data_IF_310423212212
#
_entry.id   IF_310423212212
#
_cell.length_a   1.000
_cell.length_b   1.000
_cell.length_c   1.000
_cell.angle_alpha   90.00
_cell.angle_beta   90.00
_cell.angle_gamma   90.00
#
_symmetry.space_group_name_H-M   'P 1'
#
loop_
_entity.id
_entity.type
_entity.pdbx_description
1 polymer ?
#
# COMPACT_ATOMS: atom_id res chain seq x y z
N UNK A 1 29.00 78.20 -33.58
CA UNK A 1 30.15 77.46 -32.77
C UNK A 1 29.39 76.32 -32.21
N UNK A 2 30.28 75.35 -32.49
CA UNK A 2 30.69 73.83 -31.70
C UNK A 2 28.99 73.44 -30.78
N UNK A 3 28.44 72.03 -31.03
CA UNK A 3 28.86 70.43 -31.12
C UNK A 3 28.35 69.83 -30.52
N UNK A 4 27.03 69.12 -30.98
CA UNK A 4 26.97 67.47 -30.42
C UNK A 4 27.48 67.07 -28.89
N UNK A 5 27.12 65.99 -28.48
CA UNK A 5 26.97 65.30 -27.48
C UNK A 5 27.07 65.50 -25.96
N UNK A 6 25.59 64.63 -25.11
CA UNK A 6 25.33 63.60 -24.47
C UNK A 6 23.74 63.98 -24.28
N UNK A 7 23.58 62.34 -24.41
CA UNK A 7 23.15 60.97 -23.71
C UNK A 7 22.50 61.26 -22.57
N UNK A 8 21.58 60.35 -22.26
CA UNK A 8 20.83 59.43 -21.61
C UNK A 8 21.55 59.94 -19.98
N UNK A 9 20.59 60.33 -19.07
CA UNK A 9 20.42 59.61 -17.67
C UNK A 9 18.96 60.22 -17.37
N UNK A 10 18.16 58.71 -17.24
CA UNK A 10 17.02 58.73 -15.84
C UNK A 10 15.89 59.53 -15.73
N UNK A 11 15.44 59.56 -17.23
CA UNK A 11 14.04 59.10 -16.86
C UNK A 11 13.56 58.16 -16.44
N UNK A 12 13.76 57.62 -15.19
CA UNK A 12 14.01 55.66 -15.36
C UNK A 12 13.18 55.60 -13.33
N UNK A 13 12.12 56.27 -13.46
CA UNK A 13 11.27 56.27 -11.97
C UNK A 13 9.55 56.37 -12.19
N UNK A 14 8.78 55.93 -13.34
CA UNK A 14 7.84 55.61 -13.82
C UNK A 14 7.15 55.09 -14.26
N UNK A 15 8.01 54.13 -14.53
CA UNK A 15 7.62 52.41 -15.57
C UNK A 15 8.24 51.36 -14.73
N UNK A 16 7.69 51.85 -13.33
CA UNK A 16 7.26 49.94 -12.65
C UNK A 16 5.55 50.30 -12.19
N UNK A 17 5.16 50.89 -13.31
CA UNK A 17 3.38 50.39 -13.30
C UNK A 17 3.68 48.79 -13.80
N UNK A 18 3.79 47.36 -12.81
CA UNK A 18 3.77 46.34 -13.06
C UNK A 18 2.70 46.21 -13.89
N UNK A 19 2.32 46.22 -15.11
CA UNK A 19 1.66 44.71 -15.68
C UNK A 19 2.34 43.74 -15.17
N UNK A 20 1.74 43.57 -14.22
CA UNK A 20 1.14 41.91 -13.99
C UNK A 20 0.87 41.61 -14.95
N UNK A 21 1.50 40.45 -15.78
CA UNK A 21 0.96 39.76 -16.73
C UNK A 21 0.16 38.59 -15.89
N UNK A 22 -1.13 39.21 -15.59
CA UNK A 22 -2.29 38.02 -14.78
C UNK A 22 -2.07 37.27 -15.97
N UNK A 23 -0.88 35.93 -15.71
CA UNK A 23 -1.08 34.95 -16.49
C UNK A 23 -1.83 34.42 -14.73
N UNK A 24 -3.26 34.34 -15.52
CA UNK A 24 -4.06 33.49 -15.57
C UNK A 24 -3.46 31.72 -15.31
N UNK A 25 -2.54 31.88 -13.93
CA UNK A 25 -3.23 31.04 -12.67
C UNK A 25 -4.62 31.39 -12.15
N UNK A 26 -5.64 31.21 -12.46
CA UNK A 26 -6.63 30.60 -12.36
C UNK A 26 -6.64 29.82 -11.02
N UNK A 27 -6.45 30.33 -9.98
CA UNK A 27 -6.80 29.29 -8.64
C UNK A 27 -6.89 28.09 -8.99
N UNK A 28 -6.37 27.14 -9.29
CA UNK A 28 -6.36 25.73 -9.35
C UNK A 28 -6.42 25.90 -7.85
N UNK A 29 -7.95 25.31 -7.28
CA UNK A 29 -7.89 25.12 -5.81
C UNK A 29 -7.94 23.95 -5.76
N UNK A 30 -6.56 23.33 -5.98
CA UNK A 30 -6.16 21.81 -6.25
C UNK A 30 -6.13 21.52 -4.64
N UNK A 31 -7.61 20.89 -4.57
CA UNK A 31 -8.31 19.98 -4.39
C UNK A 31 -7.72 18.99 -3.95
N UNK A 32 -6.78 18.71 -3.36
CA UNK A 32 -5.46 17.98 -2.87
C UNK A 32 -6.13 16.07 -2.69
N UNK A 33 -8.03 16.15 -1.67
CA UNK A 33 -8.37 15.34 -1.63
C UNK A 33 -9.16 14.96 -2.43
N UNK A 34 -9.36 15.44 -3.60
CA UNK A 34 -9.82 14.58 -4.85
C UNK A 34 -8.76 14.03 -5.73
N UNK A 35 -9.13 12.89 -6.55
CA UNK A 35 -7.91 12.25 -7.38
C UNK A 35 -8.77 11.20 -8.32
N UNK A 36 -8.09 11.55 -9.50
CA UNK A 36 -8.65 11.06 -10.76
C UNK A 36 -8.12 9.81 -10.92
N UNK A 37 -8.42 8.41 -11.17
CA UNK A 37 -7.54 6.72 -11.15
C UNK A 37 -7.79 6.54 -12.55
N UNK A 38 -7.31 6.27 -13.34
CA UNK A 38 -7.45 5.85 -14.92
C UNK A 38 -7.18 3.90 -14.53
N UNK A 39 -8.47 3.44 -15.21
CA UNK A 39 -8.36 1.87 -15.01
C UNK A 39 -7.84 1.58 -16.52
N UNK A 40 -6.59 0.99 -16.53
CA UNK A 40 -6.09 0.53 -17.71
C UNK A 40 -6.43 -1.20 -17.81
N UNK A 41 -7.40 -1.87 -18.65
CA UNK A 41 -7.74 -2.79 -18.83
C UNK A 41 -6.37 -4.03 -18.76
N UNK A 42 -6.38 -4.87 -17.44
CA UNK A 42 -4.94 -5.74 -17.65
C UNK A 42 -5.12 -7.57 -18.22
N UNK A 43 -6.30 -7.95 -18.19
CA UNK A 43 -6.78 -9.13 -18.64
C UNK A 43 -8.00 -9.55 -19.22
N UNK A 44 -8.00 -10.72 -20.09
CA UNK A 44 -9.63 -10.33 -20.87
C UNK A 44 -10.80 -10.19 -19.85
N UNK A 45 -10.59 -10.76 -18.67
CA UNK A 45 -11.62 -10.90 -17.63
C UNK A 45 -11.70 -9.67 -16.79
N UNK A 46 -10.61 -8.91 -16.97
CA UNK A 46 -10.07 -7.89 -15.87
C UNK A 46 -11.67 -6.78 -16.45
N UNK A 47 -12.38 -6.08 -15.22
CA UNK A 47 -13.78 -5.23 -15.59
C UNK A 47 -13.48 -4.17 -14.51
N UNK A 48 -13.70 -3.21 -14.99
CA UNK A 48 -13.92 -1.59 -13.74
C UNK A 48 -14.62 -1.94 -12.89
N UNK A 49 -15.58 -2.93 -12.77
CA UNK A 49 -16.32 -3.04 -11.31
C UNK A 49 -15.52 -4.02 -10.68
N UNK A 50 -14.67 -5.25 -10.82
CA UNK A 50 -13.76 -6.34 -10.35
C UNK A 50 -12.74 -5.37 -9.73
N UNK A 51 -12.26 -3.95 -10.31
CA UNK A 51 -10.95 -3.06 -10.48
C UNK A 51 -11.44 -2.18 -8.84
N UNK A 52 -12.99 -1.89 -9.21
CA UNK A 52 -13.56 -1.18 -8.16
C UNK A 52 -13.47 -1.83 -6.67
N UNK A 53 -14.22 -2.75 -6.85
CA UNK A 53 -13.68 -3.94 -5.48
C UNK A 53 -12.39 -4.22 -5.41
N UNK A 54 -11.20 -4.45 -5.89
CA UNK A 54 -9.93 -4.10 -5.95
C UNK A 54 -9.27 -2.63 -5.07
N UNK A 55 -9.91 -1.28 -5.62
CA UNK A 55 -9.58 -0.67 -4.81
C UNK A 55 -10.38 -0.01 -3.97
N UNK A 56 -11.07 -0.24 -3.08
CA UNK A 56 -11.94 -0.88 -2.17
C UNK A 56 -11.04 -1.45 -1.37
N UNK A 57 -10.90 -2.48 -1.53
CA UNK A 57 -10.06 -3.14 -0.76
C UNK A 57 -8.55 -2.83 0.02
N UNK A 58 -7.66 -1.83 -1.44
CA UNK A 58 -6.70 -1.63 -0.77
C UNK A 58 -6.76 -0.55 0.00
N UNK A 59 -7.87 0.45 -0.43
CA UNK A 59 -8.65 1.43 0.68
C UNK A 59 -8.46 1.33 2.04
N UNK A 60 -9.33 0.12 1.96
CA UNK A 60 -9.91 -0.62 3.60
C UNK A 60 -8.44 -0.87 3.93
N UNK A 61 -7.77 -2.13 3.69
CA UNK A 61 -6.52 -2.00 3.66
C UNK A 61 -5.19 -0.89 4.78
N UNK A 62 -5.45 0.22 3.77
CA UNK A 62 -4.81 1.32 4.42
C UNK A 62 -5.42 2.52 5.47
N UNK A 63 -6.78 1.51 6.08
CA UNK A 63 -7.50 2.03 6.97
C UNK A 63 -8.88 2.89 6.50
N UNK A 64 -9.81 3.11 5.37
CA UNK A 64 -10.61 3.58 5.23
C UNK A 64 -12.01 2.22 5.59
N UNK A 65 -12.77 3.40 6.23
CA UNK A 65 -13.83 2.73 6.48
C UNK A 65 -14.94 2.16 5.52
N UNK A 66 -15.09 3.18 4.24
CA UNK A 66 -16.18 3.56 3.26
C UNK A 66 -17.47 2.83 3.53
N UNK A 67 -18.49 3.78 3.17
CA UNK A 67 -19.70 3.37 2.78
C UNK A 67 -20.14 2.28 1.65
N UNK A 68 -20.90 1.70 1.66
CA UNK A 68 -21.73 0.17 1.05
C UNK A 68 -22.03 1.39 -0.50
N UNK A 69 -22.51 2.76 -0.27
CA UNK A 69 -23.42 3.04 -1.34
C UNK A 69 -22.85 4.87 -2.22
N UNK A 70 -22.01 4.50 -1.49
CA UNK A 70 -20.99 5.66 -2.09
C UNK A 70 -21.43 7.26 -2.38
N UNK A 71 -20.45 8.07 -1.83
CA UNK A 71 -20.53 9.60 -2.10
C UNK A 71 -18.57 9.87 -2.02
N UNK A 72 -18.18 9.09 -1.87
CA UNK A 72 -16.54 9.45 -2.48
C UNK A 72 -15.96 8.64 -3.90
N UNK A 73 -16.76 7.67 -4.06
CA UNK A 73 -15.89 7.18 -5.30
C UNK A 73 -17.04 7.36 -6.20
N UNK A 74 -16.65 7.55 -7.80
CA UNK A 74 -17.60 7.49 -8.56
C UNK A 74 -16.99 7.27 -9.80
N UNK A 75 -17.51 6.51 -10.70
CA UNK A 75 -16.60 6.02 -12.15
C UNK A 75 -17.97 6.46 -13.45
N UNK A 76 -16.88 6.99 -14.14
CA UNK A 76 -17.36 7.08 -15.65
C UNK A 76 -16.15 6.64 -16.91
N UNK A 77 -17.06 6.30 -17.43
CA UNK A 77 -16.04 5.14 -18.30
C UNK A 77 -14.29 4.51 -18.16
N UNK A 78 -13.84 4.71 -17.95
CA UNK A 78 -12.66 4.16 -17.54
C UNK A 78 -11.75 5.33 -16.56
N UNK A 79 -12.28 6.04 -16.28
CA UNK A 79 -11.94 7.01 -14.76
C UNK A 79 -12.19 7.09 -13.50
N UNK A 80 -11.78 6.68 -12.41
CA UNK A 80 -12.50 6.62 -11.04
C UNK A 80 -11.89 7.73 -10.72
N UNK A 81 -12.99 8.55 -9.98
CA UNK A 81 -12.86 9.95 -9.32
C UNK A 81 -12.89 8.86 -7.49
N UNK A 82 -11.81 9.50 -7.07
CA UNK A 82 -11.99 8.97 -5.19
C UNK A 82 -11.71 10.72 -4.61
N UNK A 83 -12.51 10.55 -3.41
CA UNK A 83 -12.77 12.32 -2.58
C UNK A 83 -12.35 11.21 -1.34
N UNK A 84 -10.99 11.63 -1.00
CA UNK A 84 -10.79 11.18 0.53
C UNK A 84 -11.42 11.35 1.67
N UNK A 85 -11.44 12.55 1.91
CA UNK A 85 -12.81 12.93 3.20
C UNK A 85 -13.81 12.34 3.10
N UNK A 86 -13.98 11.68 1.98
CA UNK A 86 -15.65 10.79 2.43
C UNK A 86 -15.35 9.25 2.32
N UNK A 87 -14.00 8.76 2.37
CA UNK A 87 -13.69 7.64 2.76
C UNK A 87 -14.09 6.93 3.90
N UNK A 88 -13.88 7.72 5.15
CA UNK A 88 -13.94 7.51 6.04
C UNK A 88 -12.25 7.42 6.87
N UNK A 89 -11.55 7.59 6.01
CA UNK A 89 -9.79 7.81 6.79
C UNK A 89 -9.97 8.31 8.00
N UNK A 90 -9.14 8.18 8.53
CA UNK A 90 -8.90 8.90 10.21
C UNK A 90 -8.01 10.40 9.76
N UNK A 91 -8.16 11.47 10.65
CA UNK A 91 -7.38 12.97 9.83
C UNK A 91 -5.90 12.84 9.78
N UNK A 92 -5.81 12.05 10.50
CA UNK A 92 -3.91 12.04 10.20
C UNK A 92 -3.80 11.32 8.59
N UNK A 93 -4.43 10.18 8.47
CA UNK A 93 -4.48 9.58 7.57
C UNK A 93 -5.00 10.40 6.21
N UNK A 94 -5.77 11.53 6.43
CA UNK A 94 -5.93 12.69 5.28
C UNK A 94 -4.94 13.16 4.99
N UNK A 95 -4.47 13.87 6.17
CA UNK A 95 -3.09 14.57 6.03
C UNK A 95 -1.94 14.01 4.94
N UNK A 96 -2.07 12.62 5.28
CA UNK A 96 -0.39 11.56 4.86
C UNK A 96 -0.96 11.90 2.84
N UNK A 97 -2.51 11.39 2.89
CA UNK A 97 -3.06 11.01 1.61
C UNK A 97 -2.95 12.35 1.15
N UNK A 98 -3.76 13.52 1.18
CA UNK A 98 -3.47 14.70 0.79
C UNK A 98 -2.22 15.33 -0.02
N UNK A 99 -1.09 14.70 1.10
CA UNK A 99 0.81 15.10 0.71
C UNK A 99 0.55 14.40 -0.52
N UNK A 100 0.46 13.02 -0.53
CA UNK A 100 0.68 12.07 -1.40
C UNK A 100 -0.12 12.54 -2.55
N UNK A 101 -1.43 12.95 -2.36
CA UNK A 101 -2.15 13.43 -4.32
C UNK A 101 -1.87 14.56 -4.37
N UNK A 102 -1.64 15.66 -3.84
CA UNK A 102 -0.25 16.86 -4.42
C UNK A 102 0.78 16.30 -5.02
N UNK A 103 1.70 15.13 -4.45
CA UNK A 103 3.00 14.85 -5.11
C UNK A 103 2.61 14.08 -6.36
N UNK A 104 1.48 13.40 -6.49
CA UNK A 104 0.92 12.55 -7.31
C UNK A 104 0.54 13.62 -8.71
N UNK A 105 0.10 14.68 -8.16
CA UNK A 105 -0.61 15.52 -8.91
C UNK A 105 0.35 16.49 -9.65
N UNK A 106 1.66 16.77 -9.15
CA UNK A 106 3.00 17.44 -9.82
C UNK A 106 3.54 16.66 -10.49
N UNK A 107 3.35 15.10 -10.72
CA UNK A 107 4.17 14.07 -11.71
C UNK A 107 3.58 14.41 -13.13
N UNK A 108 4.84 14.02 -14.20
CA UNK A 108 4.78 14.12 -15.35
C UNK A 108 3.50 13.00 -15.94
N UNK A 109 2.75 12.05 -15.68
CA UNK A 109 1.94 11.27 -15.61
C UNK A 109 0.78 12.23 -15.48
N UNK A 110 0.64 12.80 -14.56
CA UNK A 110 -0.33 13.38 -14.14
C UNK A 110 -1.11 14.53 -14.83
N UNK A 111 0.32 15.49 -15.19
CA UNK A 111 -0.03 16.51 -15.84
C UNK A 111 -0.33 16.21 -17.15
N UNK A 112 0.48 14.87 -17.78
CA UNK A 112 0.13 14.92 -18.93
C UNK A 112 -1.33 14.16 -18.98
N UNK A 113 -1.87 13.24 -18.58
CA UNK A 113 -2.54 12.42 -18.79
C UNK A 113 -4.48 12.63 -17.77
N UNK A 114 -4.11 14.10 -16.77
CA UNK A 114 -5.12 14.80 -16.04
C UNK A 114 -5.77 12.94 -15.02
N UNK A 115 -4.64 12.04 -14.69
CA UNK A 115 -4.99 10.97 -13.89
C UNK A 115 -3.36 10.34 -13.46
N UNK A 116 -3.75 9.49 -12.49
CA UNK A 116 -2.44 8.50 -12.16
C UNK A 116 -3.17 7.05 -12.60
N UNK A 117 -2.61 6.05 -12.89
CA UNK A 117 -2.78 4.62 -12.92
C UNK A 117 -3.33 4.35 -12.02
N UNK A 118 -4.23 3.19 -12.09
CA UNK A 118 -5.29 3.01 -10.27
C UNK A 118 -4.13 1.76 -10.45
N UNK A 119 -3.48 0.84 -10.98
CA UNK A 119 -2.63 0.23 -10.02
C UNK A 119 -1.23 1.22 -9.82
N UNK A 120 -0.35 1.77 -10.24
CA UNK A 120 0.46 2.67 -9.70
C UNK A 120 -0.02 3.25 -8.09
N UNK A 121 -1.20 3.66 -8.37
CA UNK A 121 -1.47 4.60 -6.67
C UNK A 121 -1.60 3.06 -5.78
N UNK A 122 -2.59 1.88 -6.07
CA UNK A 122 -2.31 1.14 -5.26
C UNK A 122 -0.95 0.58 -4.67
N UNK A 123 -0.53 0.56 -5.76
CA UNK A 123 0.97 0.23 -5.30
C UNK A 123 1.95 1.43 -4.45
N UNK A 124 1.65 2.53 -5.00
CA UNK A 124 2.01 3.82 -3.31
C UNK A 124 1.17 3.88 -2.35
N UNK A 125 0.29 3.22 -2.33
CA UNK A 125 -0.26 2.97 -0.55
C UNK A 125 -0.17 2.01 -0.30
N UNK A 126 0.09 0.63 -1.30
CA UNK A 126 0.98 -0.88 -0.44
C UNK A 126 1.95 -1.15 -0.51
N UNK A 127 2.62 -1.15 -1.22
CA UNK A 127 4.43 -1.00 -1.52
C UNK A 127 5.09 -0.04 -1.50
N UNK A 128 5.06 0.36 -1.00
CA UNK A 128 6.05 1.62 0.12
C UNK A 128 5.30 1.65 1.81
N UNK A 129 6.48 0.75 2.15
CA UNK A 129 6.39 0.42 3.54
C UNK A 129 5.59 1.78 4.67
N UNK A 130 6.92 2.80 4.05
CA UNK A 130 6.59 4.08 5.23
C UNK A 130 4.94 4.63 4.15
N UNK A 131 4.69 4.67 3.44
CA UNK A 131 2.94 4.92 2.86
C UNK A 131 2.54 4.41 3.88
N UNK A 132 2.51 3.24 4.06
CA UNK A 132 1.41 2.39 4.65
C UNK A 132 1.37 2.50 6.07
N UNK A 133 2.67 2.26 6.55
CA UNK A 133 2.76 2.78 7.93
C UNK A 133 2.32 4.19 8.48
N UNK A 134 2.68 5.46 7.81
CA UNK A 134 1.70 6.82 8.29
C UNK A 134 0.84 6.82 7.90
N UNK A 135 0.36 5.90 6.71
CA UNK A 135 -1.47 6.04 6.20
C UNK A 135 -1.88 5.44 7.52
N UNK A 136 -1.55 3.81 7.75
CA UNK A 136 -2.56 3.14 9.12
C UNK A 136 -2.00 4.01 10.48
N UNK A 137 -0.97 4.81 10.73
CA UNK A 137 -0.40 5.20 12.27
C UNK A 137 0.02 4.24 12.97
N UNK A 138 0.76 3.06 12.15
CA UNK A 138 1.91 2.04 12.71
C UNK A 138 2.54 3.20 13.21
N UNK A 139 3.40 2.85 14.88
CA UNK A 139 4.56 4.27 15.67
C UNK A 139 5.38 3.39 14.84
N UNK A 140 6.71 4.75 15.20
CA UNK A 140 8.10 4.18 14.96
C UNK A 140 8.47 3.44 15.91
N UNK A 141 8.07 3.24 16.77
CA UNK A 141 8.53 2.26 18.06
C UNK A 141 8.03 1.20 18.36
N UNK A 142 8.36 -0.25 18.52
CA UNK A 142 7.35 -1.00 19.10
C UNK A 142 6.84 -0.50 21.22
N UNK A 143 7.66 0.19 21.27
CA UNK A 143 7.14 0.61 22.91
C UNK A 143 6.38 1.65 22.92
N UNK A 144 5.87 2.40 21.70
CA UNK A 144 4.76 3.24 21.60
C UNK A 144 3.32 2.06 21.33
N UNK A 145 3.22 0.99 20.10
CA UNK A 145 2.31 0.50 20.53
C UNK A 145 2.36 -0.57 21.59
N UNK A 146 3.68 -0.72 22.60
CA UNK A 146 2.49 -2.04 23.38
C UNK A 146 2.27 -1.25 24.49
N UNK A 147 2.88 0.01 24.81
CA UNK A 147 2.09 0.93 25.64
C UNK A 147 0.44 1.07 25.63
N UNK A 148 -0.08 1.05 24.13
CA UNK A 148 -1.56 1.11 24.23
C UNK A 148 -2.42 -0.25 24.35
N UNK A 149 -1.53 -1.97 24.95
CA UNK A 149 -1.66 -2.76 25.03
C UNK A 149 -1.37 -3.20 26.49
N UNK A 150 -2.45 -4.07 26.83
CA UNK A 150 -1.99 -5.39 28.00
C UNK A 150 -1.92 -6.00 27.14
N UNK A 151 -0.52 -6.81 27.35
CA UNK A 151 -0.15 -8.44 26.60
C UNK A 151 -0.82 -9.24 28.07
N UNK A 152 -1.12 -10.34 27.71
CA UNK A 152 -1.64 -11.53 28.30
C UNK A 152 0.02 -12.38 29.12
N UNK A 153 -0.20 -12.57 30.54
CA UNK A 153 1.00 -13.83 30.96
C UNK A 153 1.10 -14.87 29.84
N UNK A 154 -0.31 -15.52 29.14
CA UNK A 154 0.25 -16.69 28.29
C UNK A 154 0.86 -16.32 27.37
N UNK A 155 1.53 -17.27 26.90
CA UNK A 155 2.39 -17.22 25.46
C UNK A 155 1.89 -18.36 24.95
N UNK A 156 2.42 -18.03 23.18
CA UNK A 156 2.56 -19.21 22.40
C UNK A 156 4.00 -19.37 22.32
N UNK A 157 4.44 -21.05 21.74
CA UNK A 157 5.83 -21.17 21.21
C UNK A 157 5.91 -21.61 19.83
N UNK A 158 6.28 -21.05 18.75
CA UNK A 158 6.43 -21.93 17.16
C UNK A 158 7.94 -22.43 17.06
N UNK A 159 8.01 -23.56 17.00
CA UNK A 159 9.53 -24.46 16.55
C UNK A 159 9.29 -25.05 15.07
N UNK A 160 8.27 -24.43 14.18
CA UNK A 160 7.87 -25.15 12.72
C UNK A 160 7.17 -23.97 12.67
N UNK A 161 7.50 -23.15 12.27
CA UNK A 161 7.51 -22.39 11.58
C UNK A 161 6.96 -22.29 9.42
N UNK A 162 6.24 -22.22 9.22
CA UNK A 162 5.85 -21.94 7.32
C UNK A 162 6.59 -20.36 7.14
N UNK A 163 7.03 -19.64 8.17
CA UNK A 163 7.25 -18.13 7.40
C UNK A 163 8.83 -17.89 7.98
N UNK A 164 8.86 -18.15 9.20
CA UNK A 164 10.12 -17.66 9.73
C UNK A 164 11.22 -19.01 9.88
N UNK A 165 12.13 -18.66 9.83
CA UNK A 165 13.17 -20.09 9.56
C UNK A 165 13.52 -19.81 11.03
N UNK A 166 13.65 -19.38 11.67
CA UNK A 166 13.57 -18.87 13.71
C UNK A 166 12.38 -19.23 14.24
N UNK A 167 13.00 -19.70 15.42
CA UNK A 167 11.42 -19.98 16.20
C UNK A 167 10.79 -18.46 16.96
N UNK A 168 9.51 -18.71 17.07
CA UNK A 168 9.04 -17.38 17.64
C UNK A 168 8.14 -17.74 18.16
N UNK A 169 8.35 -17.26 19.37
CA UNK A 169 7.02 -16.31 20.45
C UNK A 169 5.96 -15.52 20.19
N UNK A 170 4.84 -15.89 20.46
CA UNK A 170 3.39 -15.36 20.30
C UNK A 170 2.80 -14.92 21.50
N UNK A 171 2.96 -13.31 21.63
CA UNK A 171 2.48 -12.98 22.65
C UNK A 171 1.24 -12.31 22.23
N UNK A 172 -0.02 -12.02 23.10
CA UNK A 172 -1.44 -11.55 22.57
C UNK A 172 -2.38 -10.64 23.63
N UNK A 173 -2.59 -9.60 23.64
CA UNK A 173 -3.60 -9.10 24.14
C UNK A 173 -5.01 -9.80 24.17
N UNK A 174 -6.06 -9.41 25.43
CA UNK A 174 -7.35 -10.03 25.05
C UNK A 174 -8.00 -9.36 24.22
N UNK A 175 -8.58 -9.89 23.85
CA UNK A 175 -9.78 -8.91 22.42
C UNK A 175 -10.70 -8.31 23.21
N UNK A 176 -11.10 -7.17 23.28
CA UNK A 176 -12.41 -6.17 23.12
C UNK A 176 -12.70 -5.15 21.86
N UNK A 177 -14.05 -6.19 21.48
CA UNK A 177 -13.95 -5.55 19.77
C UNK A 177 -12.60 -5.75 19.09
N UNK A 178 -12.38 -4.02 18.46
CA UNK A 178 -11.03 -4.44 17.33
C UNK A 178 -10.10 -3.86 17.76
N UNK A 179 -10.07 -3.69 19.57
CA UNK A 179 -8.71 -3.81 20.16
C UNK A 179 -8.53 -5.06 20.51
N UNK A 180 -7.05 -5.23 20.13
CA UNK A 180 -6.17 -6.32 19.96
C UNK A 180 -5.21 -6.37 19.24
N UNK A 181 -3.95 -6.56 20.55
CA UNK A 181 -2.85 -7.17 19.71
C UNK A 181 -2.43 -8.59 19.76
N UNK A 182 -1.29 -8.69 18.68
CA UNK A 182 -0.38 -9.72 18.69
C UNK A 182 0.82 -9.47 18.56
N UNK A 183 1.69 -9.97 18.73
CA UNK A 183 3.49 -9.92 18.87
C UNK A 183 4.04 -11.12 18.46
N UNK A 184 4.70 -10.97 17.79
CA UNK A 184 5.36 -12.61 17.75
C UNK A 184 7.15 -11.69 17.65
N UNK A 185 8.28 -12.34 18.56
CA UNK A 185 8.83 -12.20 18.44
C UNK A 185 9.74 -13.46 17.81
N UNK A 186 10.96 -13.23 16.38
CA UNK A 186 11.87 -13.88 16.26
C UNK A 186 12.67 -14.30 16.79
N UNK A 187 13.34 -15.69 17.26
CA UNK A 187 14.37 -16.22 18.34
C UNK A 187 15.01 -16.95 18.29
N UNK A 188 15.89 -16.62 18.38
CA UNK A 188 17.53 -17.95 18.21
C UNK A 188 17.26 -18.87 19.27
N UNK A 189 16.42 -20.15 19.18
CA UNK A 189 16.28 -21.04 20.20
C UNK A 189 17.05 -21.55 21.00
N UNK A 190 18.76 -21.25 21.03
CA UNK A 190 19.91 -21.64 21.63
C UNK A 190 20.45 -20.49 22.43
N UNK A 191 20.43 -19.17 22.09
CA UNK A 191 20.89 -18.24 22.41
C UNK A 191 19.53 -17.32 23.22
N UNK A 192 18.46 -17.45 22.70
CA UNK A 192 17.38 -16.38 23.48
C UNK A 192 17.70 -15.16 22.59
N UNK A 193 18.40 -14.89 21.54
CA UNK A 193 18.40 -13.32 20.93
C UNK A 193 17.06 -13.15 19.84
N UNK A 194 16.70 -12.48 19.74
CA UNK A 194 15.44 -11.47 19.19
C UNK A 194 16.12 -10.65 18.21
N UNK A 195 15.50 -11.35 16.91
CA UNK A 195 15.82 -10.95 15.62
C UNK A 195 15.02 -9.95 15.17
N UNK A 196 13.94 -9.81 15.42
CA UNK A 196 12.95 -8.93 14.70
C UNK A 196 11.50 -9.42 15.71
N UNK A 197 10.98 -7.94 15.88
CA UNK A 197 9.02 -8.30 16.15
C UNK A 197 8.59 -7.81 14.79
N UNK A 198 6.97 -8.61 14.68
CA UNK A 198 5.98 -8.56 14.35
C UNK A 198 5.21 -7.93 14.97
N UNK A 199 3.69 -6.70 14.68
CA UNK A 199 2.58 -6.78 15.19
C UNK A 199 1.85 -6.76 14.39
N UNK A 200 0.24 -7.47 14.66
CA UNK A 200 -0.56 -7.15 14.00
C UNK A 200 -1.75 -6.75 15.57
N UNK A 201 -2.33 -5.35 14.82
CA UNK A 201 -3.25 -4.83 15.52
C UNK A 201 -4.68 -5.14 14.78
N UNK A 202 -5.95 -5.08 15.27
CA UNK A 202 -7.17 -4.98 14.86
C UNK A 202 -7.32 -3.88 14.72
N UNK A 203 -8.01 -3.05 13.66
CA UNK A 203 -8.49 -2.25 13.33
C UNK A 203 -10.42 -1.86 13.07
N UNK A 204 -10.52 -0.86 13.35
CA UNK A 204 -12.32 -0.75 13.48
C UNK A 204 -13.25 -0.50 12.20
N UNK A 205 -12.29 -0.61 11.10
CA UNK A 205 -12.99 -0.84 9.74
C UNK A 205 -12.75 -2.52 9.55
N UNK A 206 -12.25 -3.11 10.41
CA UNK A 206 -12.55 -4.84 10.09
C UNK A 206 -10.74 -5.35 9.76
N UNK A 207 -10.12 -4.49 9.30
CA UNK A 207 -8.50 -4.59 8.67
C UNK A 207 -7.64 -5.05 9.92
N UNK A 208 -6.65 -5.32 9.58
CA UNK A 208 -5.19 -5.62 9.82
C UNK A 208 -4.02 -4.53 9.78
N UNK A 209 -3.62 -3.97 10.99
CA UNK A 209 -2.65 -3.19 10.85
C UNK A 209 -1.12 -4.29 11.06
N UNK A 210 -0.42 -4.19 10.61
CA UNK A 210 0.79 -4.50 10.58
C UNK A 210 2.08 -3.62 10.73
N UNK A 211 2.83 -4.59 11.37
CA UNK A 211 4.63 -3.85 12.18
C UNK A 211 5.36 -4.29 11.96
N UNK A 212 6.51 -4.05 11.71
CA UNK A 212 7.36 -4.78 11.66
C UNK A 212 8.88 -3.61 12.60
N UNK A 213 9.30 -3.89 13.46
CA UNK A 213 10.55 -3.92 14.07
C UNK A 213 11.42 -4.85 13.82
N UNK A 214 12.98 -3.85 14.39
CA UNK A 214 14.52 -4.38 14.15
C UNK A 214 14.25 -4.82 15.48
N UNK A 215 15.31 -5.76 15.78
CA UNK A 215 15.36 -6.18 17.35
C UNK A 215 15.74 -4.89 18.34
N UNK A 216 15.77 -3.90 18.52
CA UNK A 216 15.90 -2.52 18.96
C UNK A 216 14.26 -2.12 19.57
N UNK A 217 13.93 -2.64 18.59
CA UNK A 217 12.12 -2.17 18.81
C UNK A 217 11.81 -1.22 17.46
N UNK A 218 12.61 -0.70 16.90
CA UNK A 218 12.57 0.21 15.59
C UNK A 218 11.95 -0.05 14.82
N UNK A 219 11.12 0.72 14.27
CA UNK A 219 9.83 0.84 12.61
C UNK A 219 11.05 0.41 11.41
N UNK A 220 10.96 -0.87 10.91
CA UNK A 220 11.27 -1.37 9.30
C UNK A 220 10.65 -1.63 8.53
N UNK A 221 11.41 -1.55 7.00
CA UNK A 221 10.37 -1.84 6.25
C UNK A 221 10.01 -2.95 5.85
N UNK A 222 10.91 -4.13 6.09
CA UNK A 222 10.45 -5.44 5.75
C UNK A 222 10.99 -6.08 6.60
N UNK A 223 10.70 -7.46 7.35
CA UNK A 223 11.60 -8.70 7.58
C UNK A 223 13.11 -8.79 6.76
N UNK A 224 13.31 -9.37 7.71
CA UNK A 224 15.16 -9.71 7.00
C UNK A 224 15.14 -11.17 6.38
N UNK A 225 15.30 -11.38 4.78
CA UNK A 225 14.70 -12.23 4.28
C UNK A 225 16.07 -13.37 4.42
N UNK A 226 16.93 -13.22 5.31
CA UNK A 226 17.90 -14.52 6.42
C UNK A 226 17.12 -15.03 7.31
N UNK A 227 15.84 -14.69 8.10
CA UNK A 227 15.36 -14.99 8.81
C UNK A 227 14.11 -15.36 8.29
N UNK A 228 13.35 -14.59 7.87
CA UNK A 228 12.03 -14.85 7.17
C UNK A 228 11.25 -14.73 6.12
N UNK A 229 10.46 -15.45 5.62
CA UNK A 229 9.95 -15.16 4.42
C UNK A 229 8.80 -14.39 4.39
N UNK A 230 8.55 -13.43 5.56
CA UNK A 230 7.06 -12.50 6.12
C UNK A 230 7.50 -11.57 4.94
N UNK A 231 8.43 -10.55 4.34
CA UNK A 231 8.46 -10.04 3.74
C UNK A 231 8.04 -8.62 4.17
N UNK A 232 7.37 -7.51 2.97
CA UNK A 232 6.68 -6.01 3.55
C UNK A 232 5.12 -6.26 4.15
N UNK A 233 4.30 -5.03 4.45
CA UNK A 233 3.17 -5.16 4.93
C UNK A 233 2.30 -5.52 3.63
N UNK A 234 2.72 -4.98 2.64
CA UNK A 234 1.78 -4.94 1.61
C UNK A 234 1.84 -6.79 1.22
N UNK A 235 2.34 -7.53 1.61
CA UNK A 235 2.74 -9.44 1.34
C UNK A 235 1.68 -9.82 2.81
N UNK A 236 1.81 -9.23 3.88
CA UNK A 236 0.59 -9.67 4.70
C UNK A 236 -0.56 -9.58 4.42
N UNK A 237 -1.15 -8.64 3.03
CA UNK A 237 -2.45 -8.58 2.34
C UNK A 237 -2.81 -10.41 1.73
N UNK A 238 -1.73 -10.40 0.88
CA UNK A 238 -1.39 -11.80 0.74
C UNK A 238 -1.51 -12.87 1.13
N UNK A 239 -0.65 -13.38 2.05
CA UNK A 239 -0.14 -14.76 2.84
C UNK A 239 -1.39 -14.36 4.51
N UNK A 240 -1.86 -14.00 4.49
CA UNK A 240 -2.69 -13.92 5.65
C UNK A 240 -4.08 -13.47 5.61
N UNK A 241 -4.69 -13.11 4.16
CA UNK A 241 -6.20 -13.28 3.82
C UNK A 241 -7.20 -12.01 4.51
N UNK A 242 -6.24 -11.48 5.37
CA UNK A 242 -6.68 -10.46 6.52
C UNK A 242 -7.25 -11.47 7.86
N UNK A 243 -6.88 -12.28 8.47
CA UNK A 243 -7.42 -12.95 9.28
C UNK A 243 -6.03 -13.37 10.13
N UNK A 244 -6.68 -13.80 11.30
CA UNK A 244 -5.63 -13.99 12.35
C UNK A 244 -5.59 -15.57 12.22
N UNK A 245 -4.61 -16.13 11.73
CA UNK A 245 -3.92 -17.35 11.23
C UNK A 245 -4.08 -18.10 12.52
N UNK A 246 -4.35 -19.80 12.09
CA UNK A 246 -4.44 -20.96 12.72
C UNK A 246 -3.11 -21.42 12.73
N UNK A 247 -2.52 -22.44 13.32
CA UNK A 247 -1.36 -23.01 12.77
C UNK A 247 -1.33 -24.08 12.02
N UNK A 248 -0.57 -24.00 10.97
CA UNK A 248 -0.83 -25.03 10.01
C UNK A 248 0.44 -26.04 10.07
N UNK A 249 0.90 -26.23 11.00
CA UNK A 249 1.84 -27.57 11.52
C UNK A 249 1.65 -27.82 13.32
N UNK A 250 2.06 -28.86 13.36
CA UNK A 250 2.22 -29.21 14.80
C UNK A 250 3.33 -28.51 15.51
N UNK A 251 3.43 -28.34 16.54
CA UNK A 251 4.42 -27.57 17.23
C UNK A 251 4.51 -28.50 18.97
N UNK A 252 6.09 -28.61 18.93
CA UNK A 252 6.30 -29.04 20.37
C UNK A 252 6.01 -28.43 21.69
N UNK A 253 5.25 -29.20 22.75
CA UNK A 253 4.83 -28.21 23.87
C UNK A 253 6.42 -28.11 25.03
N UNK A 254 6.23 -26.60 25.47
CA UNK A 254 7.36 -26.72 26.21
C UNK A 254 6.88 -25.52 27.77
N UNK A 255 7.85 -26.09 28.18
CA UNK A 255 7.27 -25.75 29.51
C UNK A 255 7.21 -23.90 29.57
N UNK A 256 6.52 -23.01 30.41
CA UNK A 256 6.27 -21.63 30.15
C UNK A 256 5.01 -21.46 29.07
N UNK A 257 4.95 -21.62 28.53
CA UNK A 257 4.08 -22.06 27.06
C UNK A 257 2.87 -22.21 27.15
N UNK A 258 1.52 -21.65 26.38
CA UNK A 258 0.49 -22.76 25.84
C UNK A 258 1.39 -24.13 25.12
N UNK A 259 0.35 -25.27 25.47
CA UNK A 259 0.46 -26.23 24.56
C UNK A 259 -0.33 -25.62 23.26
N UNK A 260 0.52 -26.69 22.09
CA UNK A 260 0.24 -26.54 20.93
C UNK A 260 -1.63 -26.64 20.74
N UNK A 261 -2.29 -27.44 21.42
CA UNK A 261 -3.79 -27.61 21.45
C UNK A 261 -4.24 -26.21 22.24
N UNK A 262 -3.82 -25.49 23.51
CA UNK A 262 -3.96 -24.85 23.84
C UNK A 262 -3.66 -23.45 23.17
N UNK A 263 -2.95 -23.04 22.45
CA UNK A 263 -2.19 -22.27 21.67
C UNK A 263 -3.78 -22.22 20.67
N UNK A 264 -3.40 -23.12 19.48
CA UNK A 264 -4.27 -23.35 18.46
C UNK A 264 -6.09 -23.27 18.75
N UNK A 265 -6.16 -23.27 20.02
CA UNK A 265 -7.94 -23.42 20.46
C UNK A 265 -7.87 -21.92 20.95
N UNK A 266 -7.15 -21.05 21.03
CA UNK A 266 -6.82 -19.24 21.44
C UNK A 266 -6.83 -19.05 19.99
N UNK A 267 -5.96 -19.47 19.17
CA UNK A 267 -6.06 -18.58 17.94
C UNK A 267 -7.28 -18.62 16.72
N UNK A 268 -7.78 -19.90 16.93
CA UNK A 268 -9.42 -20.30 16.28
C UNK A 268 -10.56 -18.85 17.25
N UNK A 269 -10.27 -19.30 18.62
CA UNK A 269 -11.19 -17.76 19.46
C UNK A 269 -11.03 -17.08 18.85
N UNK A 270 -10.06 -16.09 18.79
CA UNK A 270 -9.72 -14.87 18.28
C UNK A 270 -10.46 -14.58 17.15
N UNK A 271 -9.79 -15.68 16.27
CA UNK A 271 -10.27 -15.67 14.28
C UNK A 271 -11.69 -15.89 14.22
N UNK A 272 -12.76 -16.76 15.45
CA UNK A 272 -14.12 -16.47 15.27
C UNK A 272 -14.78 -15.26 15.25
N UNK A 273 -14.04 -14.49 16.83
CA UNK A 273 -14.55 -13.53 17.39
C UNK A 273 -14.17 -12.23 16.21
N UNK A 274 -12.70 -12.29 15.75
CA UNK A 274 -12.76 -11.41 14.55
C UNK A 274 -13.76 -11.32 13.41
N UNK A 275 -13.39 -12.56 13.24
CA UNK A 275 -15.04 -13.06 11.77
C UNK A 275 -16.70 -12.51 12.24
N UNK A 276 -16.82 -12.71 13.13
CA UNK A 276 -17.95 -12.15 14.30
C UNK A 276 -18.05 -10.53 13.73
N UNK A 277 -17.10 -10.06 14.01
CA UNK A 277 -17.42 -8.54 13.73
C UNK A 277 -17.31 -7.89 12.54
N UNK A 278 -16.07 -8.61 11.83
CA UNK A 278 -16.41 -7.93 10.14
C UNK A 278 -17.62 -8.25 9.95
N UNK A 279 -18.36 -9.84 10.03
CA UNK A 279 -19.50 -10.24 9.44
C UNK A 279 -20.80 -8.92 9.88
N UNK A 280 -20.25 -8.35 11.10
CA UNK A 280 -21.32 -7.16 11.76
C UNK A 280 -21.21 -6.05 10.84
N UNK A 281 -20.75 -5.29 10.58
CA UNK A 281 -19.97 -4.40 9.92
C UNK A 281 -21.11 -3.89 8.68
N UNK A 282 -21.92 -2.57 9.09
CA UNK A 282 -22.89 -2.38 7.70
C UNK A 282 -22.05 -1.54 7.02
N UNK A 283 -21.08 -1.22 6.77
CA UNK A 283 -20.54 -0.09 6.08
C UNK A 283 -18.89 -0.97 5.83
N UNK A 284 -18.43 -0.85 4.54
CA UNK A 284 -16.78 -0.77 3.99
C UNK A 284 -17.19 -2.21 3.08
N UNK A 285 -15.93 -3.08 2.97
CA UNK A 285 -15.77 -4.21 1.87
C UNK A 285 -16.96 -5.28 2.54
N UNK A 286 -16.84 -6.20 1.75
CA UNK A 286 -17.77 -7.35 2.28
C UNK A 286 -17.04 -8.41 2.64
N UNK A 287 -16.29 -8.56 3.98
CA UNK A 287 -16.15 -9.62 4.61
C UNK A 287 -16.37 -11.01 4.50
N UNK A 288 -18.16 -11.47 3.88
CA UNK A 288 -18.13 -12.77 3.85
C UNK A 288 -17.53 -13.12 2.50
N UNK A 289 -17.06 -12.48 1.60
CA UNK A 289 -16.13 -12.61 -0.04
C UNK A 289 -14.69 -12.57 0.39
N UNK A 290 -14.34 -13.69 1.09
CA UNK A 290 -13.19 -14.00 1.51
C UNK A 290 -11.58 -13.82 0.25
N UNK A 291 -12.26 -13.83 -1.06
CA UNK A 291 -11.06 -14.06 -1.83
C UNK A 291 -11.09 -12.72 -2.35
N UNK A 292 -12.29 -11.52 -2.02
CA UNK A 292 -11.90 -10.12 -3.03
C UNK A 292 -10.70 -9.76 -2.67
N UNK A 293 -9.51 -9.52 -1.30
CA UNK A 293 -8.70 -9.28 -1.23
C UNK A 293 -7.95 -9.19 -2.79
N UNK A 294 -7.88 -10.62 -3.52
CA UNK A 294 -7.32 -11.19 -4.47
C UNK A 294 -6.99 -9.42 -5.66
N UNK A 295 -8.64 -8.94 -5.63
CA UNK A 295 -8.43 -8.46 -7.02
C UNK A 295 -7.86 -7.03 -6.75
N UNK A 296 -7.16 -6.68 -5.05
CA UNK A 296 -6.10 -5.52 -5.21
C UNK A 296 -5.04 -6.04 -5.45
N UNK A 297 -4.35 -6.99 -5.26
CA UNK A 297 -3.48 -7.46 -5.80
C UNK A 297 -3.27 -7.75 -7.34
N UNK A 298 -4.16 -7.93 -7.88
CA UNK A 298 -4.14 -8.14 -9.00
C UNK A 298 -4.04 -6.67 -9.71
N UNK A 299 -4.60 -5.48 -8.89
CA UNK A 299 -4.13 -4.28 -9.78
C UNK A 299 -2.82 -3.63 -9.54
N UNK A 300 -1.51 -3.99 -8.05
CA UNK A 300 -0.60 -4.14 -8.35
C UNK A 300 0.57 -4.47 -8.92
N UNK A 301 -0.15 -6.00 -9.28
CA UNK A 301 0.88 -6.95 -10.04
C UNK A 301 1.02 -6.39 -11.38
N UNK A 302 -0.89 -6.43 -11.95
CA UNK A 302 -0.84 -6.07 -13.41
C UNK A 302 -0.32 -4.67 -13.96
N UNK A 303 0.33 -3.73 -12.66
CA UNK A 303 0.79 -2.28 -13.38
C UNK A 303 2.82 -2.97 -12.58
N UNK A 304 2.78 -3.26 -11.75
CA UNK A 304 3.85 -3.83 -11.94
C UNK A 304 4.62 -4.87 -12.94
N UNK A 305 3.68 -5.68 -13.34
CA UNK A 305 4.22 -6.80 -14.56
C UNK A 305 2.90 -6.71 -15.61
N UNK A 306 3.31 -5.58 -16.27
CA UNK A 306 1.99 -5.28 -17.59
C UNK A 306 2.34 -6.40 -18.71
N UNK A 307 1.33 -6.88 -18.83
CA UNK A 307 1.17 -7.01 -20.78
C UNK A 307 1.90 -5.86 -21.78
N UNK A 308 1.68 -6.21 -22.72
CA UNK A 308 1.73 -5.55 -23.88
C UNK A 308 0.43 -4.51 -23.70
N UNK A 309 -0.54 -5.37 -23.94
CA UNK A 309 -2.17 -5.13 -24.17
C UNK A 309 -2.37 -4.15 -23.45
N UNK A 310 -2.01 -4.53 -21.71
CA UNK A 310 -2.29 -2.96 -20.86
C UNK A 310 -1.54 -1.87 -21.23
N UNK A 311 -0.48 -1.97 -21.43
CA UNK A 311 0.54 -0.73 -21.93
C UNK A 311 -0.04 -0.08 -22.70
N UNK A 312 -0.29 -0.40 -24.02
CA UNK A 312 -1.06 0.29 -24.97
C UNK A 312 -2.03 0.63 -24.67
N UNK A 313 -2.84 0.46 -23.75
CA UNK A 313 -4.10 1.39 -22.76
C UNK A 313 -3.33 2.55 -21.82
N UNK A 314 -2.40 1.73 -21.50
CA UNK A 314 -1.54 3.29 -19.98
C UNK A 314 -0.91 4.08 -21.08
N UNK A 315 -0.08 3.82 -21.99
CA UNK A 315 0.92 4.85 -23.05
C UNK A 315 -0.10 5.59 -24.09
N UNK A 316 -1.15 4.76 -24.36
CA UNK A 316 -2.24 5.33 -25.12
C UNK A 316 -1.67 5.12 -26.54
N UNK A 317 -1.06 4.89 -26.82
CA UNK A 317 -0.12 4.20 -28.20
C UNK A 317 -0.70 2.68 -29.03
N UNK A 318 -0.82 2.27 -30.08
CA UNK A 318 -1.09 0.95 -30.55
C UNK A 318 -0.69 -0.15 -30.13
N UNK A 319 -0.98 -1.11 -30.13
CA UNK A 319 -0.98 -2.54 -29.51
C UNK A 319 0.23 -2.34 -30.59
N UNK A 320 0.52 -2.85 -31.87
CA UNK A 320 1.38 -3.24 -32.52
C UNK A 320 3.00 -2.16 -32.15
N UNK A 321 2.80 -0.97 -32.06
CA UNK A 321 4.03 0.03 -31.68
C UNK A 321 4.35 -0.21 -30.18
N UNK A 322 4.00 -0.57 -29.24
CA UNK A 322 3.84 -0.98 -27.70
C UNK A 322 4.70 -2.37 -28.17
N UNK A 323 4.68 -3.58 -28.83
CA UNK A 323 5.49 -5.01 -29.29
C UNK A 323 5.92 -4.39 -30.14
N UNK A 324 6.81 -3.60 -30.86
CA UNK A 324 7.87 -2.91 -31.50
C UNK A 324 8.67 -2.44 -30.14
N UNK A 325 8.27 -1.85 -29.44
CA UNK A 325 9.04 -1.18 -28.62
C UNK A 325 9.56 -1.52 -27.48
N UNK A 326 8.89 -3.02 -26.99
CA UNK A 326 9.19 -4.11 -26.32
C UNK A 326 10.00 -5.33 -26.59
N UNK A 327 10.11 -5.68 -28.07
CA UNK A 327 10.72 -6.83 -28.55
C UNK A 327 12.05 -7.45 -28.76
N UNK A 328 12.70 -6.37 -27.56
CA UNK A 328 14.10 -7.42 -27.34
C UNK A 328 13.68 -7.35 -26.13
N UNK A 329 13.11 -7.51 -25.29
CA UNK A 329 12.62 -7.42 -23.52
C UNK A 329 12.22 -9.00 -23.61
N UNK A 330 12.48 -9.53 -22.41
CA UNK A 330 12.33 -10.34 -21.83
C UNK A 330 10.98 -10.92 -21.04
N UNK A 331 9.99 -11.87 -21.72
CA UNK A 331 8.95 -11.89 -21.17
C UNK A 331 8.84 -12.87 -20.04
N UNK A 332 7.58 -12.97 -18.98
CA UNK A 332 7.70 -13.80 -18.34
C UNK A 332 6.35 -14.06 -17.12
N UNK A 333 6.00 -15.44 -17.33
CA UNK A 333 4.53 -15.96 -16.83
C UNK A 333 4.68 -15.68 -15.00
N UNK A 334 3.60 -14.71 -14.59
CA UNK A 334 3.60 -14.71 -13.24
C UNK A 334 2.43 -16.12 -12.51
N UNK A 335 3.93 -16.66 -11.92
CA UNK A 335 3.41 -18.12 -11.15
C UNK A 335 2.09 -18.59 -10.60
N UNK A 336 2.01 -17.65 -9.59
CA UNK A 336 0.72 -17.73 -9.26
C UNK A 336 -0.94 -16.70 -9.99
N UNK A 337 -0.68 -16.64 -10.91
CA UNK A 337 -2.05 -15.87 -11.82
C UNK A 337 -1.47 -16.37 -13.42
N UNK A 338 -1.17 -17.76 -13.84
CA UNK A 338 -0.68 -17.76 -15.51
C UNK A 338 -1.79 -16.99 -16.46
N UNK A 339 -2.67 -17.14 -15.79
CA UNK A 339 -3.72 -16.52 -17.29
C UNK A 339 -3.46 -15.07 -17.51
N UNK A 340 -2.44 -14.16 -16.92
CA UNK A 340 -2.20 -12.99 -17.11
C UNK A 340 -0.89 -12.85 -18.14
N UNK A 341 -0.73 -14.03 -18.81
CA UNK A 341 -0.17 -14.09 -19.90
C UNK A 341 1.21 -13.61 -19.91
N UNK A 342 1.96 -13.47 -20.92
CA UNK A 342 3.62 -12.90 -20.78
C UNK A 342 3.57 -11.09 -20.46
N UNK A 343 4.01 -11.25 -19.41
CA UNK A 343 4.42 -10.06 -18.93
C UNK A 343 5.69 -9.46 -19.26
N UNK A 344 5.96 -8.26 -18.80
CA UNK A 344 7.32 -7.49 -18.68
C UNK A 344 7.34 -6.85 -17.09
N UNK A 345 9.03 -6.92 -16.60
CA UNK A 345 8.74 -6.24 -15.34
C UNK A 345 8.96 -4.77 -15.73
N UNK A 346 8.18 -4.20 -15.00
CA UNK A 346 8.25 -2.19 -14.81
C UNK A 346 9.46 -1.87 -14.74
N UNK A 347 10.41 -2.45 -14.00
CA UNK A 347 11.95 -1.50 -13.64
C UNK A 347 12.19 -1.88 -15.37
N UNK A 348 12.17 -2.69 -15.65
CA UNK A 348 12.75 -3.06 -17.14
C UNK A 348 12.13 -1.80 -18.53
N UNK A 349 10.82 -1.63 -18.45
CA UNK A 349 9.84 -1.31 -19.27
C UNK A 349 9.83 0.57 -19.16
N UNK A 350 9.94 0.89 -17.95
CA UNK A 350 9.69 2.52 -17.49
C UNK A 350 10.34 3.53 -18.06
N UNK A 351 11.26 3.26 -19.08
CA UNK A 351 12.44 4.34 -19.60
C UNK A 351 11.61 4.40 -21.21
N UNK A 352 10.55 3.51 -21.48
CA UNK A 352 10.07 3.58 -22.58
C UNK A 352 8.53 4.19 -22.56
N UNK A 353 8.19 4.79 -21.69
CA UNK A 353 7.18 5.10 -21.63
C UNK A 353 7.25 6.58 -21.83
N UNK A 354 5.48 7.12 -22.50
CA UNK A 354 5.64 8.08 -22.81
C UNK A 354 5.99 9.65 -21.95
N UNK A 355 5.69 9.01 -20.89
CA UNK A 355 5.68 10.10 -19.69
C UNK A 355 6.30 8.97 -18.49
N UNK A 356 6.77 9.95 -17.74
CA UNK A 356 7.00 9.61 -16.51
C UNK A 356 6.32 9.82 -15.12
N UNK A 357 5.37 8.21 -14.72
CA UNK A 357 4.79 8.48 -13.18
C UNK A 357 5.67 8.82 -12.30
N UNK A 358 4.78 9.23 -10.37
CA UNK A 358 5.74 9.37 -9.50
C UNK A 358 6.59 7.43 -9.63
N UNK A 359 7.23 7.81 -8.59
CA UNK A 359 8.09 6.57 -8.71
C UNK A 359 7.37 5.53 -7.51
N UNK A 360 7.63 4.20 -7.81
CA UNK A 360 7.20 2.96 -6.88
C UNK A 360 8.53 2.65 -6.28
N UNK A 361 7.88 1.72 -5.09
CA UNK A 361 9.34 0.75 -4.53
C UNK A 361 9.44 -0.43 -5.11
N UNK A 362 10.65 -1.02 -5.66
CA UNK A 362 10.51 -2.28 -6.38
C UNK A 362 10.38 -3.16 -6.54
N UNK A 363 9.75 -3.31 -5.08
CA UNK A 363 8.57 -4.61 -5.12
C UNK A 363 7.51 -4.25 -4.17
N UNK A 364 6.54 -4.81 -4.12
CA UNK A 364 5.01 -4.42 -2.96
C UNK A 364 5.21 -5.79 -2.13
N UNK A 365 5.59 -6.57 -1.93
CA UNK A 365 5.47 -8.30 -0.68
C UNK A 365 7.00 -8.29 -0.17
N UNK A 366 7.87 -8.08 -0.95
CA UNK A 366 9.04 -8.09 -0.81
C UNK A 366 9.90 -7.35 -0.16
N UNK A 367 10.78 -7.45 0.01
CA UNK A 367 12.37 -6.12 0.64
C UNK A 367 12.59 -5.32 -1.01
N UNK A 368 12.62 -3.98 -0.75
CA UNK A 368 13.05 -3.38 -2.01
C UNK A 368 14.40 -2.68 -2.36
N UNK A 369 15.14 -3.40 -3.14
CA UNK A 369 16.33 -2.17 -3.94
C UNK A 369 16.12 -0.93 -3.74
N UNK A 370 15.32 -0.34 -4.61
CA UNK A 370 14.75 1.01 -3.89
C UNK A 370 13.30 1.08 -3.14
N UNK A 371 13.65 1.69 -2.42
CA UNK A 371 12.03 2.19 -1.19
C UNK A 371 11.82 3.84 -1.48
N UNK A 372 10.53 3.84 -2.17
CA UNK A 372 9.98 5.21 -1.73
C UNK A 372 9.62 5.32 -0.85
N UNK A 373 9.41 6.79 -0.23
CA UNK A 373 8.65 7.67 0.33
C UNK A 373 8.67 9.34 -0.18
N UNK A 374 7.40 9.14 -0.41
CA UNK A 374 6.83 10.82 -0.81
C UNK A 374 6.21 11.37 0.33
N UNK A 375 5.67 11.09 1.12
CA UNK A 375 5.49 11.63 2.64
C UNK A 375 6.20 12.67 3.36
N UNK A 376 7.84 12.31 3.05
CA UNK A 376 8.30 13.21 3.72
C UNK A 376 9.21 14.17 2.81
#
# INVERSE_FOLDING_TARGET
MKRMKKLLFVSFFLLFISCETNTYDELQNHDNNTLLLKWNKAYPDDTIDQSLIGLKWGLSYVGAKLPKTLNGISTSNNIISIDINKLGFSESAIEKLTKLNFKIKESQEYRTTNTIDLGRYITLLLGASEHYYEITGTPQTLTEILNRYTLLPQKGYIDNSSVSFENRIIKFSEQNGFTQIFLSEEVNPVSGEIFEYETIELLPNGQLRFGIFDANGNRKNNTDASHSNAGKPGKCMWCHESNINQMFSHQNDYAGYLTYNELQNTLISYRESNRKQKLALTDGVDFSQSQQHTLTELLYISFMEPSAERLSLEWKMPLTLVQGLLSNLPTHIYTEFPFLGNLYYRKDIENLAPFQGLSVSSSVREQSEIEVNHLN
#
